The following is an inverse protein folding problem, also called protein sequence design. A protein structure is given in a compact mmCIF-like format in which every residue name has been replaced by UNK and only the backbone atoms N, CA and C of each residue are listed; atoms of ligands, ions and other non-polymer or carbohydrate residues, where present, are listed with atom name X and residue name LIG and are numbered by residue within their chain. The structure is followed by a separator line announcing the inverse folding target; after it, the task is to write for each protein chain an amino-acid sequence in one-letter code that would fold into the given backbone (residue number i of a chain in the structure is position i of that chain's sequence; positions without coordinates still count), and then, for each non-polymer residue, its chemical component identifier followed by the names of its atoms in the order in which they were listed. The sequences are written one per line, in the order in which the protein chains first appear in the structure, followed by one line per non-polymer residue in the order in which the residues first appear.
data_IF_878612358151
#
_entry.id   IF_878612358151
#
_cell.length_a   1.000
_cell.length_b   1.000
_cell.length_c   1.000
_cell.angle_alpha   90.00
_cell.angle_beta   90.00
_cell.angle_gamma   90.00
#
_symmetry.space_group_name_H-M   'P 1'
#
loop_
_entity.id
_entity.type
_entity.pdbx_description
1 polymer ?
#
# COMPACT_ATOMS: atom_id res chain seq x y z
N UNK A 1 18.65 -16.33 -3.54
CA UNK A 1 17.43 -15.42 -3.96
C UNK A 1 16.41 -15.50 -2.03
N UNK A 2 16.63 -15.70 -1.05
CA UNK A 2 15.77 -15.81 -0.73
C UNK A 2 16.20 -15.14 0.53
N UNK A 3 17.43 -14.88 1.10
CA UNK A 3 18.03 -13.85 2.60
C UNK A 3 17.25 -12.43 2.20
N UNK A 4 17.46 -11.90 0.52
CA UNK A 4 17.50 -10.45 0.51
C UNK A 4 16.44 -10.26 0.52
N UNK A 5 15.21 -11.31 0.45
CA UNK A 5 13.87 -11.34 -0.17
C UNK A 5 13.25 -11.27 1.48
N UNK A 6 13.97 -11.96 2.17
CA UNK A 6 13.62 -11.97 3.33
C UNK A 6 13.73 -10.99 4.26
N UNK A 7 15.32 -10.57 4.25
CA UNK A 7 15.45 -8.94 4.97
C UNK A 7 14.99 -7.68 4.51
N UNK A 8 14.11 -7.84 3.14
CA UNK A 8 13.11 -6.81 2.49
C UNK A 8 12.02 -7.08 3.06
N UNK A 9 11.18 -8.26 3.28
CA UNK A 9 10.04 -8.44 3.65
C UNK A 9 10.04 -7.65 5.56
N UNK A 10 11.44 -8.02 6.22
CA UNK A 10 11.27 -7.64 7.65
C UNK A 10 11.11 -6.37 7.80
N UNK A 11 12.61 -5.33 7.15
CA UNK A 11 12.39 -4.00 6.47
C UNK A 11 11.04 -3.26 6.27
N UNK A 12 10.43 -3.93 5.39
CA UNK A 12 9.33 -3.25 4.81
C UNK A 12 8.20 -3.77 6.25
N UNK A 13 8.16 -4.94 6.27
CA UNK A 13 6.96 -4.91 7.97
C UNK A 13 7.14 -4.04 8.98
N UNK A 14 8.63 -3.85 9.30
CA UNK A 14 8.70 -3.15 10.43
C UNK A 14 8.62 -1.32 9.64
N UNK A 15 8.77 -1.04 8.50
CA UNK A 15 8.42 -0.14 8.23
C UNK A 15 6.69 0.40 8.20
N UNK A 16 6.23 -0.38 7.33
CA UNK A 16 4.49 -0.50 7.35
C UNK A 16 4.09 -0.44 9.25
N UNK A 17 5.21 -1.31 10.11
CA UNK A 17 4.49 -1.36 11.29
C UNK A 17 4.68 0.30 12.04
N UNK A 18 5.58 0.71 11.75
CA UNK A 18 5.96 2.00 12.30
C UNK A 18 5.46 3.14 11.94
N UNK A 19 5.47 3.31 10.52
CA UNK A 19 4.59 4.45 9.57
C UNK A 19 3.44 4.00 9.22
N UNK A 20 2.40 3.18 10.14
CA UNK A 20 1.18 2.78 9.89
C UNK A 20 1.28 2.25 8.25
N UNK A 21 -0.37 3.04 7.51
CA UNK A 21 -0.50 3.04 6.19
C UNK A 21 0.31 3.84 5.36
N UNK A 22 1.53 4.16 5.60
CA UNK A 22 2.54 5.24 5.04
C UNK A 22 3.47 4.16 4.69
N UNK A 23 3.68 3.19 5.48
CA UNK A 23 5.20 2.20 4.90
C UNK A 23 4.70 1.48 3.65
N UNK A 24 3.50 1.45 2.94
CA UNK A 24 3.00 0.81 1.85
C UNK A 24 3.55 1.56 0.89
N UNK A 25 3.79 2.86 0.99
CA UNK A 25 4.52 3.56 -0.46
C UNK A 25 5.96 2.94 -0.78
N UNK A 26 6.65 2.51 0.09
CA UNK A 26 7.84 2.01 -0.30
C UNK A 26 8.00 0.71 -0.22
N UNK A 27 6.74 0.11 -0.12
CA UNK A 27 6.85 -1.25 -0.59
C UNK A 27 6.99 -1.49 -2.21
N UNK A 28 6.52 -1.38 -2.48
CA UNK A 28 6.29 -1.33 -4.33
C UNK A 28 7.58 -0.95 -4.92
N UNK A 29 8.23 0.10 -4.93
CA UNK A 29 9.54 0.17 -5.37
C UNK A 29 10.80 -0.95 -4.70
N UNK A 30 10.22 -0.84 -3.26
CA UNK A 30 11.13 -1.69 -3.14
C UNK A 30 11.22 -3.52 -3.61
N UNK A 31 10.12 -3.88 -3.52
CA UNK A 31 9.51 -5.06 -4.58
C UNK A 31 10.53 -5.39 -5.86
N UNK A 32 10.35 -4.11 -6.55
CA UNK A 32 10.80 -3.40 -8.30
C UNK A 32 12.20 -3.39 -8.20
N UNK A 33 12.71 -2.48 -7.23
CA UNK A 33 13.90 -2.37 -7.39
C UNK A 33 15.20 -3.01 -7.02
N UNK A 34 14.56 -3.86 -5.51
CA UNK A 34 15.65 -4.50 -5.19
C UNK A 34 15.13 -6.03 -5.02
N UNK A 35 14.16 -6.45 -5.17
CA UNK A 35 13.85 -7.78 -5.06
C UNK A 35 13.71 -8.27 -6.92
N UNK A 36 13.67 -7.39 -7.60
CA UNK A 36 13.55 -7.24 -9.41
C UNK A 36 12.18 -8.12 -9.37
N UNK A 37 11.65 -7.68 -8.94
CA UNK A 37 10.13 -8.56 -9.61
C UNK A 37 9.27 -7.37 -10.28
N UNK A 38 8.42 -8.22 -11.11
CA UNK A 38 7.49 -7.24 -12.40
C UNK A 38 6.64 -6.59 -11.49
N UNK A 39 6.24 -5.51 -12.24
CA UNK A 39 5.46 -4.38 -11.60
C UNK A 39 4.44 -4.88 -10.85
N UNK A 40 3.37 -5.27 -11.70
CA UNK A 40 2.52 -5.61 -11.85
C UNK A 40 1.86 -6.80 -10.61
N UNK A 41 3.37 -7.80 -10.33
CA UNK A 41 3.22 -8.87 -8.87
C UNK A 41 3.75 -8.24 -7.98
N UNK A 42 4.63 -6.75 -8.28
CA UNK A 42 5.08 -5.77 -6.86
C UNK A 42 3.75 -5.24 -6.38
N UNK A 43 2.96 -4.83 -7.07
CA UNK A 43 1.87 -4.11 -6.76
C UNK A 43 0.74 -4.84 -6.05
N UNK A 44 0.22 -6.12 -6.48
CA UNK A 44 -0.19 -7.10 -6.19
C UNK A 44 0.22 -7.53 -5.12
N UNK A 45 1.80 -7.91 -4.91
CA UNK A 45 2.02 -8.57 -3.21
C UNK A 45 1.89 -7.23 -2.07
N UNK A 46 2.25 -5.96 -2.95
CA UNK A 46 2.38 -4.81 -1.76
C UNK A 46 1.06 -4.62 -1.12
N UNK A 47 -0.41 -4.68 -2.17
CA UNK A 47 -1.73 -4.90 -1.94
C UNK A 47 -2.04 -6.01 -1.20
N UNK A 48 -1.62 -7.05 -0.82
CA UNK A 48 -1.97 -8.17 -0.36
C UNK A 48 -1.46 -7.97 1.48
N UNK A 49 -0.11 -7.54 1.21
CA UNK A 49 0.93 -7.17 2.71
C UNK A 49 0.06 -6.13 3.51
N UNK A 50 -0.61 -4.74 2.82
CA UNK A 50 -0.68 -3.80 3.61
C UNK A 50 -2.36 -4.09 3.86
N UNK A 51 -3.41 -4.79 3.14
CA UNK A 51 -4.55 -5.74 3.59
C UNK A 51 -4.24 -6.83 4.63
N UNK A 52 -3.16 -7.04 5.30
CA UNK A 52 -3.00 -8.53 5.81
C UNK A 52 -2.63 -7.57 7.56
N UNK A 53 -1.51 -6.80 6.95
CA UNK A 53 -1.63 -5.43 8.38
C UNK A 53 -2.60 -4.74 8.81
N UNK A 54 -3.05 -4.18 8.00
CA UNK A 54 -4.17 -3.53 8.72
C UNK A 54 -5.68 -4.33 8.84
N UNK A 55 -5.81 -5.39 8.50
CA UNK A 55 -6.57 -6.73 9.13
C UNK A 55 -6.06 -6.81 10.78
N UNK A 56 -4.70 -7.32 10.93
CA UNK A 56 -4.08 -7.55 11.73
C UNK A 56 -4.07 -6.61 12.86
N UNK A 57 -3.93 -4.86 12.50
CA UNK A 57 -3.76 -3.94 12.82
C UNK A 57 -5.02 -3.40 13.47
N UNK A 58 -6.33 -3.76 12.87
CA UNK A 58 -7.52 -3.24 13.27
C UNK A 58 -8.07 -4.34 14.34
N UNK A 59 -7.65 -5.49 14.43
CA UNK A 59 -8.42 -6.11 15.22
C UNK A 59 -8.03 -5.97 16.95
N UNK A 60 -6.90 -5.70 17.37
CA UNK A 60 -7.50 -4.72 18.79
C UNK A 60 -8.28 -3.74 19.10
N UNK A 61 -8.25 -3.15 18.08
CA UNK A 61 -9.37 -1.75 18.04
C UNK A 61 -11.08 -2.46 17.40
N UNK A 62 -11.34 -3.43 17.09
CA UNK A 62 -12.48 -4.02 17.21
C UNK A 62 -12.90 -5.01 18.56
N UNK A 63 -12.04 -5.53 19.14
CA UNK A 63 -12.04 -5.72 20.12
C UNK A 63 -12.63 -5.25 21.38
N UNK A 64 -11.98 -3.99 21.16
CA UNK A 64 -12.47 -2.91 22.10
C UNK A 64 -13.74 -2.04 21.82
N UNK A 65 -13.90 -2.34 21.34
CA UNK A 65 -15.35 -1.60 20.23
C UNK A 65 -15.15 0.24 20.07
N UNK A 66 -13.79 0.37 19.78
CA UNK A 66 -13.69 2.03 19.49
C UNK A 66 -13.71 1.66 18.31
N UNK A 67 -14.29 1.04 17.38
CA UNK A 67 -14.41 0.88 15.66
C UNK A 67 -15.65 1.60 15.20
N UNK A 68 -15.44 3.05 15.29
CA UNK A 68 -16.94 3.88 14.25
C UNK A 68 -16.94 2.83 12.81
N UNK A 69 -17.76 2.08 12.90
CA UNK A 69 -18.47 1.42 11.56
C UNK A 69 -19.03 2.14 10.83
N UNK A 70 -19.40 3.64 11.45
CA UNK A 70 -20.31 4.37 10.34
C UNK A 70 -19.01 5.21 9.16
N UNK A 71 -18.24 5.11 10.36
CA UNK A 71 -16.89 5.99 9.05
C UNK A 71 -15.85 4.52 8.57
N UNK A 72 -16.20 3.27 9.03
CA UNK A 72 -15.94 2.56 7.94
C UNK A 72 -16.64 1.97 6.68
N UNK A 73 -17.55 2.04 6.93
CA UNK A 73 -18.45 2.17 5.76
C UNK A 73 -18.30 3.33 4.82
N UNK A 74 -18.40 4.72 5.25
CA UNK A 74 -18.46 5.93 4.35
C UNK A 74 -17.26 5.83 3.70
N UNK A 75 -16.09 5.56 4.42
CA UNK A 75 -14.58 5.91 3.70
C UNK A 75 -14.48 4.62 3.12
N UNK A 76 -14.61 3.50 3.75
CA UNK A 76 -14.17 2.42 3.15
C UNK A 76 -14.86 1.80 1.75
N UNK A 77 -16.39 1.88 1.87
CA UNK A 77 -17.12 1.53 0.65
C UNK A 77 -16.73 2.02 -0.77
N UNK A 78 -16.34 3.21 -0.74
CA UNK A 78 -16.01 3.89 -2.09
C UNK A 78 -14.71 4.29 -2.23
N UNK A 79 -13.92 3.74 -0.95
CA UNK A 79 -12.46 3.67 -1.22
C UNK A 79 -11.83 2.41 -2.22
N UNK A 80 -12.92 1.62 -1.45
CA UNK A 80 -12.96 -0.01 -2.07
C UNK A 80 -13.18 -0.23 -3.76
N UNK A 81 -14.42 0.42 -3.92
CA UNK A 81 -15.07 0.68 -5.17
C UNK A 81 -14.06 1.62 -6.03
N UNK A 82 -13.54 2.45 -5.59
CA UNK A 82 -12.57 3.37 -6.59
C UNK A 82 -11.21 2.19 -6.68
N UNK A 83 -10.88 1.79 -5.74
CA UNK A 83 -10.06 0.68 -5.76
C UNK A 83 -10.32 -0.43 -6.83
N UNK A 84 -10.99 -1.11 -6.89
CA UNK A 84 -11.43 -2.20 -8.24
C UNK A 84 -11.55 -1.05 -9.51
N UNK A 85 -12.47 -0.22 -9.22
CA UNK A 85 -12.40 0.46 -10.59
C UNK A 85 -11.14 1.13 -11.05
N UNK A 86 -10.08 1.12 -10.57
CA UNK A 86 -8.94 1.76 -10.19
C UNK A 86 -8.16 0.34 -11.12
N UNK A 87 -8.17 -0.71 -10.12
CA UNK A 87 -7.08 -1.47 -10.83
C UNK A 87 -7.45 -2.26 -12.17
N UNK A 88 -8.96 -2.32 -12.79
CA UNK A 88 -9.35 -2.67 -13.93
C UNK A 88 -8.84 -1.54 -14.90
N UNK A 89 -9.02 -0.66 -14.83
CA UNK A 89 -8.07 0.52 -15.33
C UNK A 89 -6.79 0.38 -15.83
N UNK A 90 -6.09 0.27 -14.56
CA UNK A 90 -4.72 -0.21 -14.59
C UNK A 90 -4.22 -1.32 -15.90
N UNK A 91 -4.76 -2.26 -15.96
CA UNK A 91 -4.71 -3.48 -16.63
C UNK A 91 -4.35 -2.73 -18.32
N UNK A 92 -4.92 -1.42 -18.59
CA UNK A 92 -4.28 -1.19 -19.97
C UNK A 92 -3.18 -0.15 -19.83
N UNK A 93 -2.79 0.37 -18.56
CA UNK A 93 -1.59 1.07 -18.60
C UNK A 93 -0.70 0.19 -18.80
N UNK A 94 0.73 0.68 -19.61
CA UNK A 94 1.69 -0.11 -18.92
C UNK A 94 2.38 0.02 -18.03
N UNK A 95 3.51 -0.87 -17.34
CA UNK A 95 3.79 -1.01 -15.63
C UNK A 95 4.79 0.68 -15.66
N UNK A 96 5.32 0.50 -16.74
CA UNK A 96 6.37 1.87 -16.43
C UNK A 96 5.46 3.36 -15.87
N UNK A 97 4.48 3.34 -16.61
CA UNK A 97 3.48 4.41 -16.57
C UNK A 97 2.48 4.57 -15.38
N UNK A 98 2.25 3.17 -14.91
CA UNK A 98 2.00 2.90 -13.58
C UNK A 98 2.66 3.80 -12.31
N UNK A 99 4.15 2.81 -12.78
CA UNK A 99 5.02 3.74 -11.31
C UNK A 99 5.44 5.02 -11.94
N UNK A 100 5.23 5.51 -12.82
CA UNK A 100 5.40 6.81 -12.96
C UNK A 100 4.12 7.83 -12.36
N UNK A 101 3.29 7.52 -12.55
CA UNK A 101 1.62 7.98 -11.98
C UNK A 101 1.80 7.95 -10.26
N UNK A 102 2.28 6.85 -10.10
CA UNK A 102 2.28 6.25 -8.35
C UNK A 102 3.61 7.72 -8.26
N UNK A 103 4.91 7.38 -8.72
CA UNK A 103 5.57 8.62 -7.77
C UNK A 103 5.18 10.18 -8.49
N UNK A 104 4.50 10.25 -9.22
CA UNK A 104 4.26 12.07 -9.71
C UNK A 104 3.16 12.02 -8.01
N UNK A 105 2.03 11.27 -8.03
CA UNK A 105 1.23 11.24 -6.80
C UNK A 105 1.55 11.51 -5.68
N UNK A 106 2.82 10.51 -5.24
CA UNK A 106 3.60 10.32 -4.08
C UNK A 106 4.76 11.80 -3.98
N UNK A 107 5.11 12.01 -4.72
CA UNK A 107 6.11 13.71 -4.86
C UNK A 107 4.99 15.06 -4.44
N UNK A 108 3.38 14.72 -5.43
CA UNK A 108 2.36 15.79 -4.85
C UNK A 108 2.05 15.90 -3.59
N UNK A 109 2.00 14.54 -2.80
CA UNK A 109 1.62 14.07 -1.31
C UNK A 109 3.27 14.70 -0.58
N UNK A 110 3.87 14.43 -1.21
CA UNK A 110 5.02 14.90 -0.12
C UNK A 110 5.33 16.47 0.30
N UNK A 111 4.74 16.99 -1.06
CA UNK A 111 4.95 18.34 -1.10
C UNK A 111 3.65 18.98 -0.55
N UNK A 112 2.82 18.31 -0.41
CA UNK A 112 1.33 18.42 0.15
C UNK A 112 1.41 19.02 1.72
N UNK A 113 2.37 17.82 2.27
CA UNK A 113 2.74 17.59 3.29
C UNK A 113 3.57 18.67 4.18
N UNK A 114 5.03 19.26 3.32
CA UNK A 114 5.80 20.25 3.41
C UNK A 114 5.03 21.31 3.53
N UNK A 115 3.67 21.99 2.98
CA UNK A 115 3.53 23.08 3.08
C UNK A 115 2.60 23.35 4.16
N UNK A 116 2.60 24.87 4.76
CA UNK A 116 2.39 24.78 6.54
C UNK A 116 0.64 25.14 6.61
#
# INVERSE_FOLDING_TARGET
MTALALLSAVLVGLSLGVLGSGGSILTVPLLVYLVGQPEKVAIAGSLAMVGGIAFVGALPWARRGEVEWRSVVWFGLPGMLGTVLGAHLSQWISGSVQLLLFAAVMAVAAWRMLGP
#
